data_IF_967202072292
#
_entry.id   IF_967202072292
#
_cell.length_a   1.000
_cell.length_b   1.000
_cell.length_c   1.000
_cell.angle_alpha   90.00
_cell.angle_beta   90.00
_cell.angle_gamma   90.00
#
_symmetry.space_group_name_H-M   'P 1'
#
loop_
_entity.id
_entity.type
_entity.pdbx_description
1 polymer ?
#
# COMPACT_ATOMS: atom_id res chain seq x y z
N UNK A 1 1.46 -18.35 -15.52
CA UNK A 1 0.87 -16.85 -15.94
C UNK A 1 -0.29 -17.36 -14.34
N UNK A 2 -0.24 -16.33 -13.67
CA UNK A 2 -1.20 -16.19 -12.75
C UNK A 2 -2.23 -15.58 -13.21
N UNK A 3 -3.32 -17.13 -13.20
CA UNK A 3 -5.09 -16.57 -13.55
C UNK A 3 -5.47 -16.53 -12.31
N UNK A 4 -5.06 -15.14 -11.57
CA UNK A 4 -5.95 -14.36 -10.67
C UNK A 4 -5.54 -12.96 -10.31
N UNK A 5 -6.82 -12.27 -9.76
CA UNK A 5 -6.47 -11.01 -9.08
C UNK A 5 -6.37 -11.12 -7.62
N UNK A 6 -5.30 -10.56 -7.07
CA UNK A 6 -5.74 -10.19 -5.83
C UNK A 6 -5.71 -8.71 -5.48
N UNK A 7 -6.88 -8.79 -4.35
CA UNK A 7 -7.02 -7.72 -3.72
C UNK A 7 -7.35 -7.50 -2.73
N UNK A 8 -7.07 -6.44 -2.04
CA UNK A 8 -6.54 -5.92 -0.42
C UNK A 8 -7.93 -5.26 0.09
N UNK A 9 -8.43 -5.60 1.36
CA UNK A 9 -8.64 -4.31 2.27
C UNK A 9 -9.66 -3.51 1.48
N UNK A 10 -9.82 -2.35 1.93
CA UNK A 10 -11.12 -1.41 1.28
C UNK A 10 -11.69 -0.74 2.16
N UNK A 11 -12.90 0.45 1.92
CA UNK A 11 -13.59 1.04 2.92
C UNK A 11 -15.36 -0.10 2.80
N UNK A 12 -15.55 -0.21 3.40
CA UNK A 12 -16.95 -1.48 3.32
C UNK A 12 -18.18 -0.24 2.65
N UNK A 13 -18.06 1.39 2.57
CA UNK A 13 -19.17 1.92 2.40
C UNK A 13 -19.98 2.69 3.78
N UNK A 14 -18.96 2.54 4.68
CA UNK A 14 -19.89 3.08 6.20
C UNK A 14 -18.84 3.60 6.73
N UNK A 15 -18.79 4.10 8.18
CA UNK A 15 -17.96 4.53 8.91
C UNK A 15 -16.65 4.77 9.20
N UNK A 16 -15.86 4.58 9.48
CA UNK A 16 -14.03 4.44 9.84
C UNK A 16 -14.41 2.83 9.67
N UNK A 17 -14.78 2.14 8.77
CA UNK A 17 -14.97 0.40 8.68
C UNK A 17 -14.07 0.19 7.53
N UNK A 18 -12.84 -0.23 7.65
CA UNK A 18 -11.79 -0.29 6.80
C UNK A 18 -11.35 -1.86 7.33
N UNK A 19 -10.63 -2.82 6.35
CA UNK A 19 -10.04 -3.97 6.19
C UNK A 19 -8.70 -3.88 5.78
N UNK A 20 -8.43 -5.01 6.30
CA UNK A 20 -6.77 -5.52 5.76
C UNK A 20 -6.89 -7.30 5.14
N UNK A 21 -7.74 -7.69 4.88
CA UNK A 21 -7.80 -8.61 4.36
C UNK A 21 -7.37 -8.93 2.84
N UNK A 22 -6.79 -10.12 2.76
CA UNK A 22 -6.77 -10.65 1.20
C UNK A 22 -7.29 -11.70 0.83
N UNK A 23 -7.54 -11.05 -0.86
CA UNK A 23 -9.01 -12.21 -1.30
C UNK A 23 -8.25 -12.09 -2.65
N UNK A 24 -8.32 -13.71 -3.01
CA UNK A 24 -7.71 -13.48 -4.75
C UNK A 24 -9.18 -14.25 -5.64
N UNK A 25 -9.61 -13.79 -6.43
CA UNK A 25 -10.48 -13.88 -7.58
C UNK A 25 -9.56 -15.19 -8.68
N UNK A 26 -9.69 -16.20 -8.74
CA UNK A 26 -9.72 -17.05 -10.13
C UNK A 26 -10.42 -16.61 -11.30
N UNK A 27 -9.86 -15.99 -12.35
CA UNK A 27 -10.49 -15.16 -13.57
C UNK A 27 -10.84 -16.34 -14.57
N UNK A 28 -10.57 -17.75 -14.27
CA UNK A 28 -10.77 -18.81 -14.98
C UNK A 28 -12.00 -19.09 -14.29
N UNK A 29 -12.24 -19.35 -13.15
CA UNK A 29 -13.75 -19.80 -12.61
C UNK A 29 -14.51 -18.86 -11.88
N UNK A 30 -13.47 -17.27 -11.97
CA UNK A 30 -14.51 -16.84 -11.30
C UNK A 30 -15.15 -17.01 -10.21
N UNK A 31 -14.42 -17.76 -9.19
CA UNK A 31 -14.66 -18.03 -7.99
C UNK A 31 -13.38 -16.89 -7.09
N UNK A 32 -14.27 -16.54 -5.74
CA UNK A 32 -13.61 -15.39 -5.24
C UNK A 32 -13.00 -16.96 -3.41
N UNK A 33 -11.56 -16.63 -3.16
CA UNK A 33 -11.27 -17.09 -1.93
C UNK A 33 -10.36 -16.31 -1.47
N UNK A 34 -10.85 -16.28 -0.04
CA UNK A 34 -10.26 -15.79 0.93
C UNK A 34 -8.70 -16.10 1.33
N UNK A 35 -7.87 -15.31 1.54
CA UNK A 35 -6.39 -15.74 1.76
C UNK A 35 -6.03 -15.19 3.04
N UNK A 36 -6.23 -14.12 3.48
CA UNK A 36 -6.03 -13.73 5.03
C UNK A 36 -7.55 -13.19 5.24
N UNK A 37 -7.95 -13.40 6.06
CA UNK A 37 -9.45 -12.67 6.92
C UNK A 37 -8.83 -11.00 7.37
N UNK A 38 -9.77 -10.32 7.46
CA UNK A 38 -9.28 -8.98 8.57
C UNK A 38 -8.62 -9.23 9.60
N UNK A 39 -7.78 -8.85 10.37
CA UNK A 39 -7.22 -8.61 11.64
C UNK A 39 -6.58 -7.23 11.98
N UNK A 40 -7.71 -6.76 12.97
CA UNK A 40 -7.14 -5.57 13.86
C UNK A 40 -5.63 -5.46 14.71
N UNK A 41 -5.10 -6.83 14.84
CA UNK A 41 -3.90 -6.74 15.60
C UNK A 41 -2.81 -6.96 14.70
N UNK A 42 -3.00 -7.12 13.05
CA UNK A 42 -1.79 -7.09 12.50
C UNK A 42 -0.75 -5.99 12.46
N UNK A 43 -0.03 -6.33 12.11
CA UNK A 43 1.05 -4.91 11.96
C UNK A 43 1.18 -4.29 10.54
N UNK A 44 -0.19 -4.42 9.87
CA UNK A 44 -0.54 -3.95 8.81
C UNK A 44 -1.82 -3.39 8.85
N UNK A 45 -2.16 -1.63 8.65
CA UNK A 45 -3.60 -0.86 8.71
C UNK A 45 -4.11 -1.14 7.95
N UNK A 46 -5.23 -1.04 8.78
CA UNK A 46 -6.54 -1.21 7.54
C UNK A 46 -7.02 -0.50 7.18
N UNK A 47 -6.94 -0.32 5.80
CA UNK A 47 -6.97 0.67 5.06
C UNK A 47 -7.31 0.71 3.43
N UNK A 48 -7.15 1.85 3.16
CA UNK A 48 -7.66 1.65 1.27
C UNK A 48 -7.53 3.22 0.91
N UNK A 49 -7.21 3.36 -0.39
CA UNK A 49 -7.56 4.46 -1.48
C UNK A 49 -5.69 4.67 -1.55
N UNK A 50 -4.89 3.17 -1.09
CA UNK A 50 -3.48 3.61 -1.43
C UNK A 50 -3.11 2.63 -2.76
N UNK A 51 -1.99 3.05 -2.98
CA UNK A 51 -1.51 2.02 -4.29
C UNK A 51 -1.24 0.86 -3.90
N UNK A 52 -1.26 -0.05 -4.98
CA UNK A 52 -1.10 -1.73 -4.68
C UNK A 52 -1.30 -2.10 -5.80
N UNK A 53 0.07 -3.48 -5.95
CA UNK A 53 0.67 -3.38 -7.00
C UNK A 53 0.93 -4.88 -6.89
N UNK A 54 0.72 -5.82 -8.29
CA UNK A 54 1.45 -7.03 -7.92
C UNK A 54 3.18 -7.13 -9.00
N UNK A 55 3.85 -8.16 -7.97
CA UNK A 55 5.37 -8.52 -8.83
C UNK A 55 5.61 -10.04 -8.83
N UNK A 56 6.51 -10.23 -9.59
CA UNK A 56 7.18 -11.57 -9.17
C UNK A 56 9.34 -11.27 -9.16
N UNK A 57 9.02 -11.97 -8.06
CA UNK A 57 10.61 -11.71 -7.81
C UNK A 57 11.10 -13.21 -7.22
N UNK A 58 11.81 -13.96 -8.12
CA UNK A 58 12.80 -14.88 -8.28
C UNK A 58 11.41 -16.20 -7.81
N UNK A 59 10.82 -16.08 -9.14
CA UNK A 59 9.70 -17.45 -9.13
C UNK A 59 8.36 -17.21 -7.95
N UNK A 60 8.68 -16.15 -7.49
CA UNK A 60 7.13 -15.67 -5.86
C UNK A 60 7.00 -14.88 -6.19
N UNK A 61 5.62 -14.46 -6.49
CA UNK A 61 4.14 -13.42 -6.34
C UNK A 61 4.11 -12.75 -5.10
N UNK A 62 4.60 -11.50 -5.05
CA UNK A 62 4.39 -10.53 -4.10
C UNK A 62 3.38 -9.39 -4.52
N UNK A 63 2.37 -8.96 -3.49
CA UNK A 63 1.61 -7.56 -3.53
C UNK A 63 2.69 -7.26 -2.85
N UNK A 64 2.47 -5.11 -3.00
CA UNK A 64 3.04 -4.10 -2.41
C UNK A 64 1.47 -3.36 -2.77
N UNK A 65 1.66 -2.42 -1.62
CA UNK A 65 1.10 -1.63 -0.98
C UNK A 65 1.89 -0.41 -0.24
N UNK A 66 1.07 0.41 -0.71
CA UNK A 66 2.09 2.05 -0.28
C UNK A 66 0.67 2.72 0.23
N UNK A 67 0.92 3.91 1.17
CA UNK A 67 -0.11 4.79 1.83
C UNK A 67 -1.14 3.83 2.40
N UNK A 68 -2.17 5.36 2.01
CA UNK A 68 -3.65 5.20 1.93
C UNK A 68 -4.50 5.65 3.06
N UNK A 69 -5.76 5.52 3.14
CA UNK A 69 -6.13 6.18 4.38
C UNK A 69 -6.85 5.17 5.10
N UNK A 70 -6.76 4.97 6.37
CA UNK A 70 -7.98 4.23 7.13
C UNK A 70 -8.36 4.47 8.49
N UNK A 71 -8.38 3.19 9.23
CA UNK A 71 -8.14 3.21 10.96
C UNK A 71 -7.18 3.39 11.52
N UNK A 72 -7.12 3.49 13.30
CA UNK A 72 -6.18 3.04 13.73
C UNK A 72 -5.13 2.32 13.85
N UNK A 73 -3.66 2.82 12.93
CA UNK A 73 -3.39 1.61 13.00
C UNK A 73 -3.05 0.55 14.50
N UNK A 74 -2.66 -0.61 14.51
CA UNK A 74 -2.64 -1.82 15.54
C UNK A 74 -0.95 -1.06 15.88
N UNK A 75 -0.02 -1.38 14.97
CA UNK A 75 1.26 -1.08 15.36
C UNK A 75 1.50 -0.15 14.24
N UNK A 76 2.45 1.43 14.69
CA UNK A 76 3.13 2.11 14.11
C UNK A 76 4.38 1.89 14.10
N UNK A 77 4.88 1.38 13.01
CA UNK A 77 6.13 0.91 12.26
C UNK A 77 7.26 2.13 12.57
N UNK A 78 8.04 2.29 12.85
CA UNK A 78 9.21 3.80 13.21
C UNK A 78 9.80 4.25 12.28
N UNK A 79 9.83 3.60 10.92
CA UNK A 79 10.01 4.25 9.43
C UNK A 79 8.86 5.02 8.93
N UNK A 80 7.46 4.48 8.99
CA UNK A 80 6.64 5.26 8.67
C UNK A 80 5.60 5.97 9.50
N UNK A 81 5.10 6.86 8.61
CA UNK A 81 4.33 8.34 9.61
C UNK A 81 2.76 7.76 9.39
N UNK A 82 2.00 8.16 10.28
CA UNK A 82 0.82 7.78 10.83
C UNK A 82 0.33 8.82 10.98
N UNK A 83 -0.68 9.50 10.59
CA UNK A 83 -1.03 11.26 11.30
C UNK A 83 -2.68 10.93 11.12
N UNK A 84 -3.37 10.86 12.35
CA UNK A 84 -4.67 11.40 12.79
C UNK A 84 -5.50 12.42 11.99
N UNK A 85 -6.44 12.04 11.19
CA UNK A 85 -7.61 13.04 11.02
C UNK A 85 -8.27 13.97 12.04
N UNK A 86 -8.37 14.79 11.70
CA UNK A 86 -9.40 15.41 12.54
C UNK A 86 -11.03 14.75 12.69
N UNK A 87 -11.37 14.05 11.57
CA UNK A 87 -12.29 13.00 11.69
C UNK A 87 -12.25 11.78 12.18
N UNK A 88 -11.03 11.18 12.93
CA UNK A 88 -10.53 10.21 13.35
C UNK A 88 -9.92 9.00 12.14
N UNK A 89 -9.76 9.61 11.24
CA UNK A 89 -9.25 8.25 10.05
C UNK A 89 -8.04 8.44 10.55
N UNK A 90 -7.24 7.57 9.98
CA UNK A 90 -5.47 7.91 10.03
C UNK A 90 -5.42 7.68 8.41
N UNK A 91 -3.88 8.46 7.79
CA UNK A 91 -3.03 8.57 6.64
C UNK A 91 -2.02 8.48 6.77
N UNK A 92 -1.33 7.34 5.92
CA UNK A 92 0.05 6.96 6.14
C UNK A 92 0.71 7.02 4.79
N UNK A 93 2.29 6.64 5.09
CA UNK A 93 3.47 6.04 4.04
C UNK A 93 3.93 4.63 4.06
N UNK A 94 2.69 4.01 4.85
CA UNK A 94 3.02 2.70 5.11
C UNK A 94 3.28 1.86 3.90
N UNK A 95 4.67 1.22 3.68
CA UNK A 95 4.79 0.37 2.73
C UNK A 95 4.33 -1.58 3.33
N UNK A 96 3.71 -1.94 2.79
CA UNK A 96 3.80 -3.27 3.04
C UNK A 96 3.68 -4.34 2.36
N UNK A 97 4.23 -5.41 1.76
CA UNK A 97 4.44 -6.63 1.24
C UNK A 97 3.66 -7.94 1.52
N UNK A 98 2.99 -8.47 0.97
CA UNK A 98 2.68 -9.87 1.06
C UNK A 98 3.24 -10.88 0.06
N UNK A 99 4.05 -11.69 0.17
CA UNK A 99 4.48 -12.75 -0.21
C UNK A 99 3.01 -14.20 -0.58
N UNK A 100 2.63 -14.28 -1.57
CA UNK A 100 1.95 -15.09 -2.02
C UNK A 100 2.05 -16.48 -1.35
N UNK A 101 3.07 -17.03 -1.63
CA UNK A 101 3.67 -18.34 -1.57
C UNK A 101 3.53 -18.67 0.22
N UNK A 102 4.30 -17.95 0.65
CA UNK A 102 4.78 -18.18 2.20
C UNK A 102 3.50 -17.34 3.03
N UNK A 103 2.43 -16.85 2.53
CA UNK A 103 1.36 -16.54 3.29
C UNK A 103 1.92 -15.28 4.22
N UNK A 104 2.81 -14.28 3.89
CA UNK A 104 3.00 -13.86 5.57
C UNK A 104 2.86 -12.58 4.78
N UNK A 105 3.15 -11.00 5.55
CA UNK A 105 3.41 -10.00 5.22
C UNK A 105 5.02 -9.86 5.82
N UNK A 106 5.42 -8.81 4.68
CA UNK A 106 6.54 -7.85 5.25
C UNK A 106 6.79 -6.85 4.97
N UNK A 107 7.45 -5.72 5.53
CA UNK A 107 7.99 -4.37 5.24
C UNK A 107 9.17 -4.70 4.25
N UNK A 108 9.21 -3.96 3.31
CA UNK A 108 9.94 -3.50 2.13
C UNK A 108 11.25 -2.48 2.71
N UNK A 109 12.46 -2.72 3.49
CA UNK A 109 13.77 -1.51 4.15
C UNK A 109 13.49 -0.39 2.72
N UNK A 110 12.96 0.59 3.09
CA UNK A 110 13.58 1.67 2.06
C UNK A 110 14.92 2.76 2.35
N UNK A 111 15.15 2.17 1.10
CA UNK A 111 16.78 3.27 1.00
C UNK A 111 16.38 4.43 0.11
N UNK A 112 16.45 5.26 1.06
CA UNK A 112 16.36 6.94 0.78
C UNK A 112 15.03 7.62 1.62
N UNK A 113 14.24 8.24 0.43
CA UNK A 113 13.40 8.92 1.40
C UNK A 113 12.05 8.47 1.12
N UNK A 114 11.16 8.34 2.02
CA UNK A 114 10.04 7.82 1.81
C UNK A 114 8.77 8.54 1.72
N UNK A 115 7.88 8.68 1.16
CA UNK A 115 7.05 9.69 -0.11
C UNK A 115 6.53 9.81 1.79
N UNK A 116 5.33 11.23 1.86
CA UNK A 116 4.80 11.99 3.07
C UNK A 116 3.56 10.62 2.60
N UNK A 117 2.69 10.59 3.44
CA UNK A 117 1.63 10.29 3.97
C UNK A 117 0.69 10.24 3.10
N UNK A 118 0.22 9.77 2.10
CA UNK A 118 -0.46 10.00 1.00
C UNK A 118 -1.66 9.12 0.68
N UNK A 119 -2.80 9.90 -0.16
CA UNK A 119 -4.20 8.57 -0.51
C UNK A 119 -4.63 9.26 -1.35
N UNK A 120 -5.00 8.25 -2.07
CA UNK A 120 -6.13 8.83 -3.53
C UNK A 120 -5.12 9.07 -4.49
N UNK A 121 -4.12 8.92 -4.82
CA UNK A 121 -2.93 8.71 -5.96
C UNK A 121 -3.02 7.66 -7.11
N UNK A 122 -2.65 7.35 -7.89
CA UNK A 122 -2.80 6.73 -8.88
C UNK A 122 -1.40 6.09 -8.67
N UNK A 123 -1.25 4.47 -8.70
CA UNK A 123 -0.33 3.69 -8.39
C UNK A 123 -0.02 2.84 -10.20
N UNK A 124 0.75 2.84 -11.21
CA UNK A 124 0.64 2.26 -11.84
C UNK A 124 2.35 1.48 -11.78
N UNK A 125 1.67 0.10 -12.56
CA UNK A 125 3.37 -0.88 -12.65
C UNK A 125 3.80 -0.61 -14.04
N UNK A 126 5.53 -0.23 -13.48
CA UNK A 126 6.02 0.11 -15.41
C UNK A 126 6.58 -1.40 -15.68
N UNK A 127 7.22 -2.42 -14.72
CA UNK A 127 7.62 -4.02 -14.79
C UNK A 127 8.47 -4.63 -13.31
N UNK A 128 8.24 -5.29 -13.19
CA UNK A 128 8.49 -6.28 -11.72
C UNK A 128 9.74 -5.18 -11.07
N UNK A 129 10.33 -4.63 -11.58
CA UNK A 129 11.49 -3.48 -10.76
C UNK A 129 10.76 -2.32 -10.30
N UNK A 130 9.69 -1.87 -11.05
CA UNK A 130 9.43 -0.30 -11.24
C UNK A 130 8.06 -0.15 -10.89
N UNK A 131 7.79 1.29 -10.60
CA UNK A 131 6.06 1.47 -10.89
C UNK A 131 6.35 3.18 -10.27
N UNK A 132 5.57 3.72 -10.84
CA UNK A 132 4.83 5.35 -10.85
C UNK A 132 4.02 5.86 -9.85
N UNK A 133 4.04 6.71 -8.89
CA UNK A 133 2.80 6.91 -8.41
C UNK A 133 3.24 8.62 -8.70
N UNK A 134 1.62 9.06 -9.10
CA UNK A 134 1.09 10.38 -9.33
C UNK A 134 -0.31 10.74 -8.43
N UNK A 135 0.57 11.76 -8.27
CA UNK A 135 -0.91 12.94 -7.59
C UNK A 135 -1.02 12.31 -6.29
N UNK A 136 -2.68 13.03 -5.65
CA UNK A 136 -3.07 12.07 -4.82
C UNK A 136 -3.16 13.49 -3.59
N UNK A 137 -3.73 12.74 -2.35
CA UNK A 137 -3.65 14.14 -1.27
C UNK A 137 -2.89 13.77 -0.27
N UNK A 138 -1.61 14.67 0.01
CA UNK A 138 -0.52 14.56 1.05
C UNK A 138 -1.24 15.20 2.34
N UNK A 139 -0.60 14.55 3.46
CA UNK A 139 -0.74 14.89 4.68
C UNK A 139 0.42 15.63 5.57
N UNK A 140 0.56 16.90 5.90
CA UNK A 140 1.71 17.11 6.73
C UNK A 140 1.68 17.00 7.93
N UNK A 141 2.65 16.96 9.37
CA UNK A 141 2.43 17.04 10.73
C UNK A 141 1.30 17.83 11.09
N UNK A 142 0.71 18.62 10.56
CA UNK A 142 -0.31 19.26 11.22
C UNK A 142 -1.66 18.81 11.07
N UNK A 143 -1.90 17.93 9.93
CA UNK A 143 -3.05 17.18 9.40
C UNK A 143 -3.46 17.39 8.61
N UNK A 144 -2.69 18.27 8.04
CA UNK A 144 -3.86 19.01 6.71
C UNK A 144 -3.57 18.61 5.55
N UNK A 145 -4.41 18.91 4.89
CA UNK A 145 -4.26 17.94 3.59
C UNK A 145 -4.51 18.53 2.37
N UNK A 146 -3.15 18.43 1.09
CA UNK A 146 -3.13 19.25 0.56
C UNK A 146 -3.34 18.60 -1.24
N UNK A 147 -3.95 18.53 -2.02
CA UNK A 147 -3.53 17.76 -3.20
C UNK A 147 -2.05 17.91 -3.70
N UNK A 148 -1.41 17.03 -4.37
CA UNK A 148 -0.25 16.89 -4.90
C UNK A 148 0.10 16.44 -6.73
N UNK A 149 0.48 17.14 -7.04
CA UNK A 149 0.73 16.95 -8.42
C UNK A 149 2.35 16.09 -8.73
N UNK A 150 2.90 16.01 -7.69
CA UNK A 150 4.30 15.03 -7.33
C UNK A 150 3.90 13.62 -8.20
N UNK A 151 5.06 13.66 -8.75
CA UNK A 151 5.47 12.04 -9.18
C UNK A 151 6.31 11.31 -8.54
N UNK A 152 6.54 10.15 -7.90
CA UNK A 152 7.24 9.46 -7.52
C UNK A 152 7.60 8.04 -8.29
N UNK A 153 8.66 7.44 -8.11
CA UNK A 153 8.89 6.32 -9.25
C UNK A 153 9.33 5.05 -8.04
N UNK A 154 8.60 4.20 -7.53
CA UNK A 154 9.16 3.22 -6.67
C UNK A 154 9.93 2.63 -7.80
N UNK A 155 11.05 1.70 -7.10
CA UNK A 155 12.27 1.08 -7.48
C UNK A 155 12.74 -0.08 -6.60
N UNK A 156 12.44 -1.08 -7.16
CA UNK A 156 12.95 -2.26 -6.13
C UNK A 156 13.88 -2.90 -6.18
N UNK A 157 15.37 -2.87 -5.68
CA UNK A 157 16.30 -3.46 -6.06
C UNK A 157 16.54 -5.25 -5.85
N UNK A 158 17.95 -5.63 -5.91
CA UNK A 158 18.08 -7.24 -6.09
C UNK A 158 17.70 -7.63 -4.76
N UNK A 159 17.84 -6.48 -3.55
CA UNK A 159 17.86 -7.49 -1.76
C UNK A 159 16.77 -6.71 -1.51
N UNK A 160 15.23 -6.58 -2.66
CA UNK A 160 14.08 -6.28 -1.95
C UNK A 160 14.08 -4.61 -1.23
N UNK A 161 15.13 -4.02 -1.09
CA UNK A 161 14.92 -2.42 -0.85
C UNK A 161 14.53 -1.51 -1.90
N UNK A 162 14.01 -0.63 -0.99
CA UNK A 162 12.84 0.13 -1.90
C UNK A 162 13.58 1.62 -2.42
N UNK A 163 14.17 2.14 -3.07
CA UNK A 163 14.48 3.64 -3.37
C UNK A 163 13.70 4.04 -4.09
N UNK A 164 13.06 5.70 -3.26
CA UNK A 164 12.10 5.97 -3.98
C UNK A 164 12.33 7.50 -4.30
N UNK A 165 12.10 7.95 -5.86
CA UNK A 165 12.76 9.00 -6.37
C UNK A 165 11.71 9.76 -6.68
N UNK A 166 12.03 11.48 -6.34
CA UNK A 166 10.77 12.11 -5.90
C UNK A 166 10.79 12.99 -6.98
N UNK A 167 10.29 13.39 -7.97
CA UNK A 167 9.88 14.07 -9.20
C UNK A 167 9.18 15.31 -8.72
N UNK A 168 9.77 16.34 -8.26
CA UNK A 168 8.72 17.30 -8.44
C UNK A 168 8.39 18.44 -9.57
N UNK A 169 7.33 18.66 -9.95
CA UNK A 169 6.87 19.50 -11.05
C UNK A 169 7.39 20.93 -10.88
N UNK A 170 8.35 21.45 -11.42
CA UNK A 170 8.45 23.08 -11.06
C UNK A 170 6.79 23.64 -11.66
#
# INVERSE_FOLDING_TARGET
MINCIILEAGWCGHDNCYHNSITQLDTVSLQWRELEPTDATRPVMMRAYGGMISFEHDGVHHLLMIGGLGSKPAVQLPYYKYIELSNGRWRTNEHSMYNLSSRKWNNPSIIGQCIPPLSHFIMEKINNTRAVLFGGVMTDDDAKNTATNNVYIYIRDINQHCVLAVYKKA
#
